data_IF_429712824001
#
_entry.id   IF_429712824001
#
_cell.length_a   1.000
_cell.length_b   1.000
_cell.length_c   1.000
_cell.angle_alpha   90.00
_cell.angle_beta   90.00
_cell.angle_gamma   90.00
#
_symmetry.space_group_name_H-M   'P 1'
#
loop_
_entity.id
_entity.type
_entity.pdbx_description
1 polymer ?
#
# COMPACT_ATOMS: atom_id res chain seq x y z
N UNK A 1 -6.59 -24.05 12.58
CA UNK A 1 -5.23 -23.62 12.98
C UNK A 1 -3.97 -24.28 11.68
N UNK A 2 -3.18 -23.68 11.53
CA UNK A 2 -1.88 -23.60 10.55
C UNK A 2 -0.50 -24.21 11.44
N UNK A 3 0.15 -25.64 11.25
CA UNK A 3 1.67 -25.41 11.65
C UNK A 3 2.28 -25.47 10.35
N UNK A 4 2.62 -24.35 9.63
CA UNK A 4 2.85 -24.70 8.36
C UNK A 4 4.43 -25.68 7.85
N UNK A 5 5.53 -25.99 8.99
CA UNK A 5 6.59 -26.84 8.96
C UNK A 5 6.19 -28.19 9.63
N UNK A 6 5.62 -28.28 10.62
CA UNK A 6 5.27 -29.47 11.16
C UNK A 6 4.33 -30.54 10.57
N UNK A 7 3.38 -30.03 9.96
CA UNK A 7 2.17 -31.02 9.36
C UNK A 7 2.48 -31.05 7.82
N UNK A 8 2.77 -32.07 7.48
CA UNK A 8 2.92 -32.60 5.73
C UNK A 8 1.56 -32.41 5.26
N UNK A 9 0.66 -31.29 4.98
CA UNK A 9 -0.02 -31.01 4.19
C UNK A 9 -0.16 -30.20 2.96
N UNK A 10 -0.84 -30.19 1.98
CA UNK A 10 -0.81 -29.16 1.01
C UNK A 10 -0.71 -28.03 1.23
N UNK A 11 -0.23 -26.92 0.23
CA UNK A 11 0.44 -25.66 0.81
C UNK A 11 0.38 -24.75 -0.55
N UNK A 12 -0.23 -23.45 -0.41
CA UNK A 12 -0.07 -22.33 -1.64
C UNK A 12 1.05 -21.83 -1.03
N UNK A 13 2.00 -21.40 -1.56
CA UNK A 13 2.74 -20.72 -1.20
C UNK A 13 2.83 -19.27 -1.46
N UNK A 14 2.85 -18.49 -1.22
CA UNK A 14 2.82 -16.74 -2.03
C UNK A 14 4.56 -16.30 -1.80
N UNK A 15 4.84 -16.17 -2.83
CA UNK A 15 5.96 -15.83 -2.95
C UNK A 15 5.88 -14.33 -3.70
N UNK A 16 6.80 -13.61 -2.61
CA UNK A 16 7.37 -12.31 -3.04
C UNK A 16 8.80 -12.58 -4.74
N UNK A 17 8.38 -11.55 -5.55
CA UNK A 17 9.25 -11.39 -6.56
C UNK A 17 10.07 -10.15 -6.36
N UNK A 18 11.15 -9.86 -7.09
CA UNK A 18 11.49 -8.55 -7.23
C UNK A 18 10.96 -7.64 -7.57
N UNK A 19 11.36 -6.11 -7.40
CA UNK A 19 10.48 -4.93 -7.32
C UNK A 19 11.73 -4.32 -8.66
N UNK A 20 12.30 -4.88 -9.77
CA UNK A 20 13.45 -4.67 -10.32
C UNK A 20 14.91 -4.67 -10.63
N UNK A 21 15.27 -5.27 -9.44
CA UNK A 21 16.58 -5.92 -9.54
C UNK A 21 16.54 -7.37 -9.01
N UNK A 22 16.90 -8.26 -10.27
CA UNK A 22 17.09 -9.30 -9.85
C UNK A 22 17.22 -10.28 -8.50
N UNK A 23 18.76 -9.64 -7.96
CA UNK A 23 19.38 -9.83 -6.99
C UNK A 23 18.40 -10.13 -5.12
N UNK A 24 17.08 -8.87 -5.43
CA UNK A 24 16.58 -8.92 -4.37
C UNK A 24 15.40 -9.89 -4.14
N UNK A 25 15.33 -10.48 -5.13
CA UNK A 25 14.78 -12.37 -4.55
C UNK A 25 15.86 -13.13 -3.32
N UNK A 26 15.19 -13.84 -2.49
CA UNK A 26 15.29 -14.33 -1.56
C UNK A 26 15.59 -16.08 -2.09
N UNK A 27 16.70 -16.29 -1.34
CA UNK A 27 17.29 -17.93 -1.25
C UNK A 27 16.03 -19.01 -1.00
N UNK A 28 14.91 -18.84 0.01
CA UNK A 28 14.30 -19.18 -0.01
C UNK A 28 12.75 -19.12 -0.69
N UNK A 29 12.86 -18.34 -1.38
CA UNK A 29 11.84 -17.79 -2.59
C UNK A 29 12.52 -18.77 -3.53
N UNK A 30 13.63 -18.93 -3.77
CA UNK A 30 14.01 -19.31 -5.27
C UNK A 30 14.37 -21.07 -4.45
N UNK A 31 14.43 -21.64 -3.20
CA UNK A 31 14.21 -23.42 -2.83
C UNK A 31 12.70 -23.45 -3.34
N UNK A 32 11.75 -22.43 -2.63
CA UNK A 32 10.36 -22.70 -2.77
C UNK A 32 9.90 -23.58 -4.33
N UNK A 33 10.32 -22.42 -5.17
CA UNK A 33 9.50 -22.38 -6.40
C UNK A 33 10.37 -23.09 -7.01
N UNK A 34 11.53 -24.24 -6.56
CA UNK A 34 12.34 -25.07 -7.34
C UNK A 34 11.10 -26.45 -7.02
N UNK A 35 11.26 -26.14 -5.50
CA UNK A 35 10.12 -27.41 -4.94
C UNK A 35 8.83 -27.90 -5.19
N UNK A 36 8.13 -26.47 -5.27
CA UNK A 36 6.67 -26.72 -5.86
C UNK A 36 6.15 -27.51 -7.10
N UNK A 37 5.19 -28.25 -7.20
CA UNK A 37 4.76 -29.18 -8.16
C UNK A 37 4.08 -27.90 -9.47
N UNK A 38 4.08 -26.58 -8.90
CA UNK A 38 3.07 -26.11 -10.11
C UNK A 38 3.71 -24.55 -9.08
N UNK A 39 3.77 -23.65 -10.45
CA UNK A 39 3.54 -21.96 -9.76
C UNK A 39 2.31 -21.45 -11.17
N UNK A 40 1.88 -20.48 -9.96
CA UNK A 40 0.91 -19.83 -10.94
C UNK A 40 1.32 -18.41 -10.98
N UNK A 41 1.54 -17.80 -12.09
CA UNK A 41 1.97 -16.40 -12.49
C UNK A 41 0.90 -15.22 -13.36
N UNK A 42 1.24 -14.19 -12.50
CA UNK A 42 0.40 -12.80 -13.44
C UNK A 42 0.89 -13.31 -14.90
N UNK A 43 1.98 -12.64 -15.40
CA UNK A 43 2.30 -12.68 -16.77
C UNK A 43 3.41 -13.93 -16.55
N UNK A 44 3.03 -14.81 -17.73
CA UNK A 44 4.19 -15.86 -17.46
C UNK A 44 5.92 -15.69 -18.98
N UNK A 45 5.35 -14.76 -19.40
CA UNK A 45 6.29 -13.59 -20.31
C UNK A 45 7.34 -13.41 -19.47
N UNK A 46 6.88 -12.29 -17.97
CA UNK A 46 7.78 -11.69 -17.42
C UNK A 46 8.32 -12.92 -16.20
N UNK A 47 7.93 -13.71 -15.85
CA UNK A 47 7.75 -14.66 -14.89
C UNK A 47 9.08 -15.61 -15.30
N UNK A 48 9.31 -16.08 -16.83
CA UNK A 48 9.63 -17.02 -17.50
C UNK A 48 11.13 -16.38 -17.33
N UNK A 49 11.23 -14.96 -17.44
CA UNK A 49 13.23 -14.50 -17.17
C UNK A 49 13.19 -14.47 -16.52
N UNK A 50 12.52 -14.33 -14.83
CA UNK A 50 12.70 -14.38 -13.60
C UNK A 50 13.20 -16.46 -13.29
N UNK A 51 12.55 -16.70 -14.10
CA UNK A 51 12.39 -18.53 -13.39
C UNK A 51 13.45 -19.10 -14.64
N UNK A 52 13.90 -18.20 -15.41
CA UNK A 52 15.47 -18.59 -16.35
C UNK A 52 16.57 -18.46 -15.53
N UNK A 53 16.62 -16.95 -15.24
CA UNK A 53 17.67 -16.28 -14.60
C UNK A 53 17.95 -17.29 -13.14
N UNK A 54 17.28 -17.68 -12.43
CA UNK A 54 17.50 -18.54 -11.08
C UNK A 54 17.26 -20.31 -11.44
N UNK A 55 17.29 -20.90 -12.67
CA UNK A 55 17.59 -21.82 -13.20
C UNK A 55 16.17 -22.55 -12.66
N UNK A 56 15.33 -22.00 -12.26
CA UNK A 56 13.83 -22.47 -11.79
C UNK A 56 12.95 -23.89 -13.30
N UNK A 57 12.84 -24.99 -12.97
CA UNK A 57 12.52 -25.59 -14.35
C UNK A 57 11.03 -25.82 -13.91
N UNK A 58 10.45 -25.30 -12.69
CA UNK A 58 9.17 -25.94 -12.28
C UNK A 58 8.20 -25.45 -13.56
N UNK A 59 6.91 -26.41 -13.86
CA UNK A 59 5.64 -26.22 -14.35
C UNK A 59 5.04 -24.64 -14.05
N UNK A 60 4.88 -23.88 -14.82
CA UNK A 60 3.80 -22.63 -14.52
C UNK A 60 2.89 -22.37 -15.45
N UNK A 61 1.68 -21.86 -14.63
CA UNK A 61 0.71 -21.12 -15.54
C UNK A 61 0.18 -20.02 -14.94
N UNK A 62 -0.78 -19.56 -16.32
CA UNK A 62 -1.27 -18.03 -15.67
C UNK A 62 -2.15 -18.06 -15.10
N UNK A 63 -1.97 -17.21 -14.16
CA UNK A 63 -3.42 -16.38 -13.16
C UNK A 63 -3.34 -15.06 -12.70
N UNK A 64 -4.46 -14.58 -13.48
CA UNK A 64 -4.22 -13.15 -13.44
C UNK A 64 -6.19 -12.78 -13.65
N UNK A 65 -6.27 -11.52 -13.16
CA UNK A 65 -7.19 -10.94 -12.65
C UNK A 65 -8.42 -11.77 -13.81
N UNK A 66 -8.30 -11.59 -15.41
CA UNK A 66 -9.26 -12.23 -16.07
C UNK A 66 -9.97 -13.65 -15.94
N UNK A 67 -8.95 -14.68 -15.47
CA UNK A 67 -9.05 -15.92 -15.31
C UNK A 67 -9.62 -16.21 -14.32
N UNK A 68 -9.19 -15.80 -13.34
CA UNK A 68 -9.01 -16.05 -11.55
C UNK A 68 -10.25 -17.17 -11.65
N UNK A 69 -11.21 -16.90 -11.72
CA UNK A 69 -12.62 -17.81 -11.35
C UNK A 69 -12.55 -18.87 -11.92
N UNK A 70 -11.77 -19.06 -13.18
CA UNK A 70 -11.80 -20.15 -14.15
C UNK A 70 -10.86 -21.12 -13.17
N UNK A 71 -9.48 -20.43 -12.51
CA UNK A 71 -8.26 -21.39 -12.42
C UNK A 71 -8.27 -21.36 -10.63
N UNK A 72 -9.15 -20.93 -9.55
CA UNK A 72 -9.61 -21.48 -8.98
C UNK A 72 -9.84 -22.74 -8.32
N UNK A 73 -10.52 -23.50 -9.13
CA UNK A 73 -11.08 -24.77 -8.89
C UNK A 73 -10.02 -25.86 -9.18
N UNK A 74 -9.33 -25.48 -10.00
CA UNK A 74 -8.16 -25.91 -10.57
C UNK A 74 -7.25 -25.75 -9.45
N UNK A 75 -6.30 -25.06 -8.94
CA UNK A 75 -5.78 -24.66 -8.11
C UNK A 75 -6.04 -25.68 -6.79
N UNK A 76 -7.76 -25.85 -6.31
CA UNK A 76 -8.15 -26.10 -5.17
C UNK A 76 -8.02 -28.27 -5.93
N UNK A 77 -8.19 -28.59 -6.90
CA UNK A 77 -7.79 -29.88 -6.87
C UNK A 77 -6.79 -30.09 -7.04
N UNK A 78 -5.66 -29.48 -7.68
CA UNK A 78 -4.43 -29.79 -7.19
C UNK A 78 -4.00 -30.35 -6.33
N UNK A 79 -4.59 -28.68 -4.50
CA UNK A 79 -3.99 -28.93 -3.69
C UNK A 79 -4.62 -30.54 -2.91
N UNK A 80 -5.88 -30.75 -3.43
CA UNK A 80 -6.86 -31.99 -2.54
C UNK A 80 -5.76 -33.47 -3.46
N UNK A 81 -5.15 -33.16 -4.35
CA UNK A 81 -3.99 -34.24 -4.93
C UNK A 81 -3.09 -34.04 -4.41
N UNK A 82 -2.93 -33.50 -3.20
CA UNK A 82 -1.43 -33.90 -2.34
C UNK A 82 0.21 -32.63 -3.11
N UNK A 83 -1.01 -31.74 -4.05
CA UNK A 83 0.39 -31.49 -4.64
C UNK A 83 0.58 -29.53 -3.77
N UNK A 84 2.16 -29.29 -3.65
CA UNK A 84 2.09 -27.81 -3.51
C UNK A 84 2.40 -26.93 -4.62
N UNK A 85 1.81 -26.08 -4.14
CA UNK A 85 1.57 -24.95 -5.26
C UNK A 85 2.05 -23.77 -5.03
N UNK A 86 2.84 -22.48 -5.97
CA UNK A 86 3.06 -21.41 -5.50
C UNK A 86 2.13 -20.47 -6.52
N UNK A 87 2.04 -18.99 -5.89
CA UNK A 87 1.60 -17.84 -6.53
C UNK A 87 3.10 -16.98 -6.69
N UNK A 88 2.89 -16.18 -7.70
CA UNK A 88 3.78 -15.33 -7.67
C UNK A 88 2.87 -14.09 -8.77
N UNK A 89 3.70 -12.78 -8.12
CA UNK A 89 3.29 -11.68 -8.98
C UNK A 89 4.44 -11.33 -10.34
N UNK A 90 4.16 -10.07 -11.20
CA UNK A 90 5.18 -9.55 -11.86
C UNK A 90 6.39 -9.21 -11.12
N UNK A 91 6.15 -8.08 -10.47
CA UNK A 91 6.70 -7.67 -8.84
C UNK A 91 6.34 -7.44 -8.47
N UNK A 92 6.89 -7.88 -6.78
CA UNK A 92 6.80 -7.74 -5.26
C UNK A 92 5.96 -8.49 -4.67
N UNK A 93 4.93 -7.97 -3.76
CA UNK A 93 4.33 -9.12 -3.00
C UNK A 93 2.96 -9.74 -3.54
N UNK A 94 2.35 -10.87 -3.90
CA UNK A 94 1.53 -10.64 -4.25
C UNK A 94 -0.02 -10.46 -3.34
N UNK A 95 -0.88 -10.27 -3.94
CA UNK A 95 -2.15 -10.05 -3.56
C UNK A 95 -2.19 -8.29 -2.87
N UNK A 96 -1.08 -7.53 -3.17
CA UNK A 96 -0.78 -6.20 -2.87
C UNK A 96 -1.14 -5.43 -4.08
N UNK A 97 -2.31 -5.40 -4.50
CA UNK A 97 -2.47 -4.35 -5.65
C UNK A 97 -2.41 -5.74 -6.70
N UNK A 98 -2.20 -6.67 -6.30
CA UNK A 98 -2.11 -7.50 -7.59
C UNK A 98 -3.11 -8.61 -7.47
N UNK A 99 -3.32 -9.43 -8.47
CA UNK A 99 -4.53 -10.77 -8.12
C UNK A 99 -4.03 -11.99 -7.15
N UNK A 100 -4.99 -12.42 -6.20
CA UNK A 100 -5.06 -13.17 -5.87
C UNK A 100 -5.51 -13.52 -4.20
N UNK A 101 -6.13 -12.41 -3.74
CA UNK A 101 -7.11 -12.76 -2.98
C UNK A 101 -8.11 -13.74 -2.46
N UNK A 102 -9.16 -13.82 -4.03
CA UNK A 102 -10.08 -14.61 -4.25
C UNK A 102 -9.55 -15.89 -4.03
N UNK A 103 -8.07 -16.32 -4.66
CA UNK A 103 -8.19 -17.38 -4.29
C UNK A 103 -7.08 -17.88 -2.94
N UNK A 104 -6.67 -17.25 -2.23
CA UNK A 104 -6.21 -17.17 -0.53
C UNK A 104 -7.57 -17.47 0.18
N UNK A 105 -8.23 -16.84 0.21
CA UNK A 105 -9.77 -16.72 0.33
C UNK A 105 -10.11 -18.51 0.03
N UNK A 106 -10.20 -18.46 -1.30
CA UNK A 106 -10.45 -20.24 -1.39
C UNK A 106 -9.97 -21.36 -0.71
N UNK A 107 -8.37 -21.22 -0.79
CA UNK A 107 -7.83 -22.64 -0.35
C UNK A 107 -8.12 -21.90 1.42
N UNK A 108 -7.77 -21.29 2.48
CA UNK A 108 -8.35 -21.11 3.07
C UNK A 108 -9.64 -21.71 3.91
N UNK A 109 -10.67 -21.28 3.05
CA UNK A 109 -12.08 -22.15 3.03
C UNK A 109 -12.17 -23.51 3.37
N UNK A 110 -11.54 -24.10 2.24
CA UNK A 110 -11.21 -25.21 1.66
C UNK A 110 -10.13 -26.23 2.94
N UNK A 111 -9.36 -25.23 3.82
CA UNK A 111 -8.68 -25.62 5.18
C UNK A 111 -7.14 -26.20 4.51
N UNK A 112 -7.29 -25.88 3.39
CA UNK A 112 -5.49 -25.80 3.10
C UNK A 112 -4.67 -25.03 3.91
N UNK A 113 -3.56 -24.92 3.01
CA UNK A 113 -2.33 -24.15 3.81
C UNK A 113 -1.91 -23.03 3.36
N UNK A 114 -2.03 -21.98 3.49
CA UNK A 114 -1.15 -20.81 2.68
C UNK A 114 0.26 -20.22 3.76
N UNK A 115 1.09 -19.97 2.90
CA UNK A 115 2.19 -19.50 3.23
C UNK A 115 3.01 -18.86 2.77
N UNK A 116 3.25 -17.72 3.43
CA UNK A 116 4.03 -16.22 2.73
C UNK A 116 5.47 -16.53 3.05
N UNK A 117 6.07 -16.39 1.89
CA UNK A 117 7.10 -15.78 1.93
C UNK A 117 7.64 -14.94 1.39
N UNK A 118 8.55 -14.45 2.73
CA UNK A 118 9.16 -12.53 2.94
C UNK A 118 9.77 -12.20 1.49
N UNK A 119 9.75 -10.60 1.02
CA UNK A 119 10.78 -10.70 -0.25
C UNK A 119 9.95 -9.43 -0.34
N UNK A 120 10.54 -8.58 -1.63
CA UNK A 120 10.44 -7.09 -2.05
C UNK A 120 8.86 -6.53 -1.61
N UNK A 121 9.17 -5.62 -1.70
CA UNK A 121 7.73 -4.61 -1.47
C UNK A 121 7.94 -3.27 -1.91
N UNK A 122 7.75 -2.86 -2.84
CA UNK A 122 8.02 -1.62 -3.28
C UNK A 122 7.18 -0.26 -2.39
N UNK A 123 6.00 -0.69 -1.85
CA UNK A 123 5.50 0.31 -0.48
C UNK A 123 6.39 0.42 0.79
N UNK A 124 6.97 -0.62 1.43
CA UNK A 124 7.97 -0.81 2.63
C UNK A 124 9.41 -0.19 1.99
N UNK A 125 9.54 -0.39 0.63
CA UNK A 125 11.39 0.07 0.42
C UNK A 125 11.40 1.47 0.07
N UNK A 126 9.90 2.17 -0.28
CA UNK A 126 9.89 3.55 -0.02
C UNK A 126 9.75 4.07 0.94
N UNK A 127 8.80 3.66 1.90
CA UNK A 127 8.44 3.90 3.32
C UNK A 127 9.56 3.89 4.00
N UNK A 128 10.66 3.45 4.14
CA UNK A 128 11.50 3.10 5.00
C UNK A 128 12.80 3.85 4.15
N UNK A 129 13.44 4.33 3.37
CA UNK A 129 13.72 5.45 2.05
C UNK A 129 13.55 6.86 2.35
N UNK A 130 11.95 7.10 2.49
CA UNK A 130 11.35 8.48 2.32
C UNK A 130 11.77 9.18 3.78
N UNK A 131 12.41 9.02 4.65
CA UNK A 131 12.59 9.97 5.55
C UNK A 131 11.57 10.52 6.46
N UNK A 132 10.47 9.85 6.30
CA UNK A 132 8.65 10.11 6.97
C UNK A 132 9.01 9.34 8.37
N UNK A 133 7.73 9.25 9.40
CA UNK A 133 7.68 8.56 10.42
C UNK A 133 7.47 6.77 9.65
N UNK A 134 7.78 5.96 9.58
CA UNK A 134 7.69 4.67 9.33
C UNK A 134 6.44 4.15 9.84
N UNK A 135 6.09 4.73 11.27
CA UNK A 135 4.65 3.88 11.90
C UNK A 135 3.94 4.91 12.99
N UNK A 136 2.95 5.03 13.31
CA UNK A 136 2.03 4.27 12.31
C UNK A 136 2.02 4.40 10.93
N UNK A 137 1.82 3.69 9.65
CA UNK A 137 1.69 4.04 8.22
C UNK A 137 -0.10 3.62 7.74
N UNK A 138 -0.49 3.87 7.02
CA UNK A 138 -1.76 3.35 6.18
C UNK A 138 -1.12 3.38 4.90
N UNK A 139 -1.02 1.93 3.84
CA UNK A 139 -1.37 1.62 2.51
C UNK A 139 -2.14 1.71 1.59
N UNK A 140 -2.79 2.79 0.92
CA UNK A 140 -3.60 3.12 0.14
C UNK A 140 -3.95 2.15 -1.25
N UNK A 141 -2.39 2.27 -1.76
CA UNK A 141 -2.57 1.41 -3.62
C UNK A 141 -3.13 2.25 -4.24
N UNK A 142 -3.79 1.53 -5.41
CA UNK A 142 -3.92 3.22 -6.59
C UNK A 142 -4.80 3.56 -6.30
N UNK A 143 -5.23 5.09 -6.72
CA UNK A 143 -5.88 6.17 -6.35
C UNK A 143 -7.19 5.79 -7.78
N UNK A 144 -8.29 6.26 -7.77
CA UNK A 144 -9.25 6.14 -8.96
C UNK A 144 -8.90 6.78 -10.39
N UNK A 145 -8.91 6.75 -10.98
CA UNK A 145 -8.75 7.59 -12.48
C UNK A 145 -9.07 8.64 -13.02
N UNK A 146 -10.25 8.81 -12.17
CA UNK A 146 -11.02 9.88 -12.38
C UNK A 146 -10.97 10.94 -11.26
N UNK A 147 -10.93 12.05 -11.78
CA UNK A 147 -10.17 13.60 -10.85
C UNK A 147 -11.14 13.67 -9.45
N UNK A 148 -12.18 13.71 -9.96
CA UNK A 148 -13.64 13.39 -9.01
C UNK A 148 -13.23 12.19 -8.10
N UNK A 149 -13.49 11.10 -8.50
CA UNK A 149 -13.18 9.88 -7.71
C UNK A 149 -11.97 9.44 -6.86
N UNK A 150 -10.93 10.04 -7.73
CA UNK A 150 -9.27 10.25 -6.82
C UNK A 150 -9.53 11.50 -5.41
N UNK A 151 -10.05 12.40 -5.79
CA UNK A 151 -10.85 13.48 -4.96
C UNK A 151 -11.51 13.22 -3.19
N UNK A 152 -12.46 12.18 -4.24
CA UNK A 152 -13.47 11.79 -2.80
C UNK A 152 -12.92 10.52 -2.22
N UNK A 153 -11.71 9.74 -2.57
CA UNK A 153 -11.07 9.07 -2.42
C UNK A 153 -10.09 9.43 -1.01
N UNK A 154 -9.07 10.49 -1.36
CA UNK A 154 -7.93 11.62 -1.11
C UNK A 154 -8.81 11.97 0.34
N UNK A 155 -9.86 12.51 0.28
CA UNK A 155 -10.54 13.27 0.98
C UNK A 155 -11.19 12.15 2.54
N UNK A 156 -11.12 10.91 2.51
CA UNK A 156 -11.40 9.85 3.65
C UNK A 156 -10.05 10.16 4.30
N UNK A 157 -9.05 10.15 3.58
CA UNK A 157 -7.63 10.14 4.47
C UNK A 157 -7.09 11.68 5.05
N UNK A 158 -7.62 12.08 4.74
CA UNK A 158 -7.40 14.03 4.88
C UNK A 158 -6.85 14.62 5.68
N UNK A 159 -7.63 13.38 7.48
CA UNK A 159 -7.42 13.82 8.66
C UNK A 159 -6.72 12.32 9.09
N UNK A 160 -6.09 12.22 8.77
CA UNK A 160 -5.36 10.88 9.11
C UNK A 160 -3.96 11.36 9.66
N UNK A 161 -3.72 10.80 10.73
CA UNK A 161 -1.88 11.26 11.29
C UNK A 161 -1.12 10.38 10.86
N UNK A 162 -1.32 9.36 10.31
CA UNK A 162 -0.30 8.43 10.02
C UNK A 162 -0.01 8.66 8.57
N UNK A 163 1.36 8.30 7.79
CA UNK A 163 2.09 8.10 6.77
C UNK A 163 1.39 7.64 6.00
N UNK A 164 0.96 7.78 5.05
CA UNK A 164 0.34 7.27 3.45
C UNK A 164 1.27 7.01 2.67
N UNK A 165 0.79 5.63 1.78
CA UNK A 165 1.75 5.32 0.82
C UNK A 165 0.54 5.08 -0.25
N UNK A 166 0.83 5.41 -1.47
CA UNK A 166 0.08 5.46 -2.45
C UNK A 166 1.13 5.23 -4.01
N UNK A 167 0.28 4.06 -4.58
CA UNK A 167 1.10 3.14 -5.83
C UNK A 167 0.65 4.85 -7.21
N UNK A 168 1.30 5.12 -8.11
CA UNK A 168 0.63 5.64 -9.23
C UNK A 168 1.82 5.33 -10.50
N UNK A 169 0.93 5.64 -11.60
CA UNK A 169 1.70 5.23 -12.94
C UNK A 169 2.07 6.99 -13.44
N UNK A 170 3.46 7.01 -13.88
CA UNK A 170 3.77 8.25 -14.15
C UNK A 170 3.17 8.84 -15.23
N UNK A 171 2.44 8.56 -16.02
CA UNK A 171 1.10 9.30 -16.88
C UNK A 171 0.23 9.86 -16.06
N UNK A 172 0.17 9.62 -15.07
CA UNK A 172 -0.86 10.64 -13.84
C UNK A 172 -0.26 11.52 -12.48
N UNK A 173 1.31 11.03 -12.71
CA UNK A 173 2.30 11.72 -11.41
C UNK A 173 1.62 13.40 -11.30
N UNK A 174 1.48 14.00 -12.41
CA UNK A 174 1.11 15.17 -12.20
C UNK A 174 -0.43 15.75 -11.56
N UNK A 175 -1.01 14.85 -12.39
CA UNK A 175 -2.79 15.21 -11.87
C UNK A 175 -2.39 14.92 -10.57
N UNK A 176 -2.36 13.39 -10.25
CA UNK A 176 -2.63 13.09 -8.87
C UNK A 176 -1.48 13.81 -7.95
N UNK A 177 -0.20 14.80 -8.12
CA UNK A 177 0.14 15.57 -6.94
C UNK A 177 -0.73 17.12 -6.55
N UNK A 178 -1.52 17.41 -8.32
CA UNK A 178 -2.27 18.67 -7.87
C UNK A 178 -3.94 18.05 -7.45
N UNK A 179 -3.95 16.96 -6.88
CA UNK A 179 -5.63 17.41 -6.28
C UNK A 179 -4.96 16.51 -4.76
N UNK A 180 -4.05 16.18 -4.95
CA UNK A 180 -3.41 15.96 -3.21
C UNK A 180 -3.13 17.21 -2.26
N UNK A 181 -2.48 18.09 -3.22
CA UNK A 181 -2.36 19.50 -2.72
C UNK A 181 -3.69 20.35 -2.26
N UNK A 182 -4.64 19.69 -3.46
CA UNK A 182 -6.06 20.61 -3.39
C UNK A 182 -6.32 19.94 -1.95
N UNK A 183 -6.69 18.37 -1.87
CA UNK A 183 -6.90 17.79 -0.27
C UNK A 183 -6.12 17.93 0.83
N UNK A 184 -5.20 17.79 0.75
CA UNK A 184 -4.04 17.73 1.86
C UNK A 184 -3.39 19.06 2.23
N UNK A 185 -3.24 19.83 1.31
CA UNK A 185 -2.51 21.26 1.49
C UNK A 185 -1.07 20.87 1.07
N UNK A 186 -0.14 21.82 1.95
CA UNK A 186 1.23 21.42 1.72
C UNK A 186 1.90 20.36 2.67
N UNK A 187 2.07 19.26 2.74
CA UNK A 187 2.28 17.96 3.47
C UNK A 187 3.42 17.71 2.92
N UNK A 188 4.86 17.18 3.84
CA UNK A 188 5.84 16.60 2.96
C UNK A 188 5.56 15.59 2.00
N UNK A 189 6.06 14.99 1.40
CA UNK A 189 6.28 13.57 0.47
C UNK A 189 7.44 13.17 0.09
N UNK A 190 7.88 12.02 -0.53
CA UNK A 190 8.69 11.70 -1.11
C UNK A 190 7.86 10.71 -2.37
N UNK A 191 8.64 11.17 -3.38
CA UNK A 191 8.47 10.62 -4.87
C UNK A 191 9.41 9.56 -4.96
N UNK A 192 9.36 8.19 -4.76
CA UNK A 192 10.15 7.25 -5.03
C UNK A 192 10.09 6.52 -6.34
N UNK A 193 10.71 7.02 -7.60
CA UNK A 193 10.29 5.96 -8.58
C UNK A 193 11.69 5.12 -9.08
N UNK A 194 11.30 4.29 -9.93
CA UNK A 194 12.49 3.14 -10.74
C UNK A 194 12.78 2.69 -9.43
N UNK A 195 11.82 1.93 -8.21
CA UNK A 195 12.88 1.70 -6.93
C UNK A 195 13.66 0.15 -7.69
N UNK A 196 15.02 0.20 -6.76
CA UNK A 196 15.83 -0.97 -7.09
C UNK A 196 16.56 -0.70 -8.47
N UNK A 197 15.87 -0.45 -9.67
CA UNK A 197 16.65 0.07 -10.67
C UNK A 197 17.53 0.98 -11.53
N UNK A 198 17.94 0.49 -12.10
CA UNK A 198 19.59 1.45 -12.91
C UNK A 198 19.07 3.13 -12.05
N UNK A 199 18.24 3.26 -13.10
CA UNK A 199 17.19 4.82 -12.81
C UNK A 199 16.83 5.24 -11.52
N UNK A 200 16.78 4.66 -10.51
CA UNK A 200 15.89 4.69 -9.16
C UNK A 200 16.59 6.33 -8.56
N UNK A 201 15.30 7.34 -7.76
CA UNK A 201 15.47 8.76 -7.83
C UNK A 201 13.98 8.64 -6.43
N UNK A 202 14.80 9.28 -5.60
CA UNK A 202 13.72 9.38 -4.72
C UNK A 202 13.98 10.77 -4.65
N UNK A 203 13.15 11.52 -4.09
CA UNK A 203 12.95 13.05 -4.03
C UNK A 203 11.51 13.18 -2.92
N UNK A 204 12.55 13.91 -1.83
CA UNK A 204 12.26 14.46 -0.89
C UNK A 204 11.75 15.69 -0.91
N UNK A 205 10.56 16.10 -0.53
CA UNK A 205 9.75 17.51 -0.29
C UNK A 205 8.73 17.93 0.14
N UNK A 206 8.19 18.91 -0.16
CA UNK A 206 6.24 18.88 0.11
C UNK A 206 5.60 19.39 -1.31
N UNK A 207 4.18 18.88 -1.12
CA UNK A 207 3.28 18.93 -1.81
C UNK A 207 3.24 20.57 -2.95
N UNK A 208 3.56 21.45 -2.36
CA UNK A 208 3.57 22.74 -3.25
C UNK A 208 4.72 22.58 -4.04
N UNK A 209 5.99 22.49 -3.30
CA UNK A 209 6.97 22.83 -4.36
C UNK A 209 7.21 21.48 -5.35
N UNK A 210 6.70 20.28 -5.02
CA UNK A 210 6.42 19.62 -6.52
C UNK A 210 5.82 20.12 -7.73
N UNK A 211 4.63 20.55 -7.75
CA UNK A 211 3.94 21.20 -8.58
C UNK A 211 4.48 21.64 -9.65
N UNK A 212 5.76 22.13 -9.44
CA UNK A 212 6.85 22.82 -10.58
C UNK A 212 7.99 22.23 -10.86
N UNK A 213 8.12 20.75 -10.34
CA UNK A 213 9.50 19.98 -10.53
C UNK A 213 8.79 19.35 -12.17
N UNK A 214 9.93 19.14 -12.78
CA UNK A 214 9.85 18.50 -14.17
C UNK A 214 9.84 16.98 -13.72
N UNK A 215 8.77 16.20 -13.41
CA UNK A 215 9.19 14.43 -13.26
C UNK A 215 9.20 13.34 -14.63
N UNK A 216 9.49 12.73 -14.72
CA UNK A 216 9.90 11.83 -15.37
C UNK A 216 8.81 10.78 -15.39
N UNK A 217 7.73 10.84 -16.48
CA UNK A 217 6.90 10.59 -17.25
C UNK A 217 7.08 8.74 -17.37
N UNK A 218 8.19 8.05 -17.22
CA UNK A 218 8.32 6.99 -17.24
C UNK A 218 8.73 6.05 -15.94
N UNK A 219 8.69 4.37 -15.99
CA UNK A 219 8.57 4.09 -15.00
C UNK A 219 7.33 3.71 -13.64
N UNK A 220 7.47 3.75 -12.79
CA UNK A 220 6.62 3.44 -11.56
C UNK A 220 7.15 4.39 -10.30
N UNK A 221 5.96 4.99 -10.31
CA UNK A 221 6.22 5.84 -9.04
C UNK A 221 5.57 5.36 -7.34
N UNK A 222 6.25 5.41 -6.16
CA UNK A 222 5.54 5.17 -5.00
C UNK A 222 5.51 6.42 -4.14
N UNK A 223 4.35 6.41 -3.54
CA UNK A 223 4.24 8.30 -3.19
C UNK A 223 4.10 7.63 -1.83
N UNK A 224 5.00 8.51 -0.85
CA UNK A 224 4.95 8.36 0.57
C UNK A 224 4.71 9.84 1.22
N UNK A 225 3.51 10.13 1.62
CA UNK A 225 2.89 11.32 1.82
C UNK A 225 2.80 11.30 3.48
N UNK A 226 3.41 12.54 3.92
CA UNK A 226 3.23 12.62 5.73
C UNK A 226 1.68 12.90 6.19
N UNK A 227 1.50 12.11 7.32
CA UNK A 227 0.47 12.25 8.04
C UNK A 227 -0.16 13.67 8.23
N UNK A 228 -1.43 13.80 8.71
CA UNK A 228 -2.07 14.85 9.44
C UNK A 228 -1.23 15.44 10.69
N UNK A 229 -0.44 16.45 10.32
CA UNK A 229 -0.16 17.10 11.67
C UNK A 229 -1.06 17.93 11.80
N UNK A 230 -1.40 18.27 13.03
CA UNK A 230 -2.33 19.30 13.25
C UNK A 230 -1.49 20.72 13.21
N UNK A 231 -1.97 21.86 12.84
CA UNK A 231 -0.92 23.03 12.40
C UNK A 231 -1.41 23.62 13.28
N UNK A 232 -1.15 23.21 14.89
CA UNK A 232 -1.82 23.71 16.26
C UNK A 232 -1.15 25.30 15.75
N UNK A 233 -0.15 25.92 15.35
CA UNK A 233 0.42 27.03 15.34
C UNK A 233 -0.66 28.54 14.49
N UNK A 234 -1.56 27.27 13.78
CA UNK A 234 -2.31 28.54 12.97
C UNK A 234 -4.19 27.87 13.34
N UNK A 235 -4.10 27.37 13.77
CA UNK A 235 -5.45 26.93 13.98
C UNK A 235 -5.76 27.74 15.32
N UNK A 236 -6.86 28.58 15.14
CA UNK A 236 -7.50 29.31 16.03
C UNK A 236 -8.73 28.88 16.76
N UNK A 237 -8.74 28.50 17.94
CA UNK A 237 -9.73 27.47 19.13
C UNK A 237 -10.96 27.46 18.20
N UNK A 238 -11.49 27.97 17.58
CA UNK A 238 -12.64 27.66 16.78
C UNK A 238 -12.87 26.71 15.51
N UNK A 239 -11.39 27.21 14.65
CA UNK A 239 -11.07 25.58 13.99
C UNK A 239 -10.95 24.49 14.41
N UNK A 240 -10.38 24.13 15.51
CA UNK A 240 -10.35 23.40 16.34
C UNK A 240 -11.79 22.39 16.79
N UNK A 241 -12.13 23.68 17.60
CA UNK A 241 -13.56 22.68 18.00
C UNK A 241 -14.58 22.75 16.68
N UNK A 242 -14.87 23.31 15.64
CA UNK A 242 -15.89 23.62 15.06
C UNK A 242 -15.25 22.23 14.08
N UNK A 243 -14.32 21.63 14.30
CA UNK A 243 -13.87 20.71 13.51
C UNK A 243 -14.08 19.28 14.11
N UNK A 244 -14.40 19.32 15.52
CA UNK A 244 -14.93 18.16 16.27
C UNK A 244 -16.28 17.80 16.73
N UNK A 245 -17.09 19.25 16.45
CA UNK A 245 -18.70 18.88 16.40
C UNK A 245 -18.73 18.67 15.12
N UNK A 246 -18.51 19.03 13.73
CA UNK A 246 -18.29 18.48 12.29
C UNK A 246 -18.20 16.96 11.95
N UNK A 247 -17.24 16.62 13.33
CA UNK A 247 -16.93 15.11 12.58
C UNK A 247 -17.77 14.34 14.25
N UNK A 248 -19.13 14.85 14.10
CA UNK A 248 -20.09 14.04 15.26
C UNK A 248 -19.60 13.75 16.79
N UNK A 249 -18.59 14.73 17.73
CA UNK A 249 -18.37 14.42 18.78
C UNK A 249 -19.35 15.51 19.42
N UNK A 250 -19.76 15.36 20.41
CA UNK A 250 -20.57 16.16 21.32
C UNK A 250 -19.76 17.71 21.77
N UNK A 251 -20.79 18.95 21.19
CA UNK A 251 -20.08 20.17 22.04
C UNK A 251 -19.53 19.69 23.42
N UNK A 252 -19.81 19.24 24.41
CA UNK A 252 -19.11 19.35 25.88
C UNK A 252 -17.81 18.79 25.99
N UNK A 253 -17.76 17.54 25.15
CA UNK A 253 -16.25 16.52 24.68
C UNK A 253 -16.05 17.71 23.46
N UNK A 254 -16.01 18.00 22.51
CA UNK A 254 -15.24 18.96 21.57
C UNK A 254 -14.46 20.50 22.35
N UNK A 255 -15.28 20.72 23.25
CA UNK A 255 -14.97 21.75 24.27
C UNK A 255 -13.44 21.50 25.10
N UNK A 256 -13.82 19.92 25.50
CA UNK A 256 -12.58 18.75 26.37
C UNK A 256 -11.53 18.72 25.02
N UNK A 257 -12.00 18.02 24.44
CA UNK A 257 -10.78 17.57 23.77
C UNK A 257 -9.97 18.66 22.47
N UNK A 258 -10.93 19.53 22.28
CA UNK A 258 -10.14 20.88 22.07
C UNK A 258 -9.12 21.79 23.05
N UNK A 259 -9.72 21.64 24.15
CA UNK A 259 -8.45 22.05 24.76
C UNK A 259 -7.26 20.99 25.14
N UNK A 260 -7.64 19.81 25.16
CA UNK A 260 -6.52 18.77 25.25
C UNK A 260 -5.65 18.78 24.63
N UNK A 261 -6.29 19.47 23.28
CA UNK A 261 -5.34 19.27 21.91
C UNK A 261 -4.40 20.77 21.73
N UNK A 262 -4.62 21.76 21.84
CA UNK A 262 -4.13 23.02 22.00
C UNK A 262 -3.44 23.04 23.18
N UNK A 263 -3.40 22.35 24.50
CA UNK A 263 -2.47 22.38 25.89
C UNK A 263 -3.25 23.57 26.37
N UNK A 264 -4.86 24.11 26.04
CA UNK A 264 -5.23 25.37 26.89
C UNK A 264 -6.05 25.01 27.62
N UNK A 265 -6.46 25.71 28.70
CA UNK A 265 -7.30 25.65 29.72
C UNK A 265 -9.00 25.62 28.71
N UNK A 266 -9.46 24.56 29.28
CA UNK A 266 -11.04 24.41 29.07
C UNK A 266 -11.91 25.54 29.19
N UNK A 267 -11.54 26.15 30.20
CA UNK A 267 -12.45 27.33 30.39
C UNK A 267 -12.27 28.74 29.27
N UNK A 268 -10.81 28.44 28.38
CA UNK A 268 -10.13 29.94 27.31
C UNK A 268 -10.99 29.42 26.20
N UNK A 269 -11.17 27.81 26.05
CA UNK A 269 -11.97 27.41 25.03
C UNK A 269 -13.17 28.02 25.22
N UNK A 270 -13.97 27.46 26.23
CA UNK A 270 -15.34 28.15 26.37
C UNK A 270 -15.87 29.60 26.19
N UNK A 271 -15.25 30.31 26.38
CA UNK A 271 -14.58 32.13 26.55
C UNK A 271 -15.17 32.04 25.41
N UNK A 272 -14.17 31.55 24.09
CA UNK A 272 -13.87 32.05 22.86
C UNK A 272 -14.69 31.74 21.95
N UNK A 273 -15.51 30.68 22.35
CA UNK A 273 -16.48 29.92 21.41
C UNK A 273 -17.22 30.98 22.02
N UNK A 274 -18.16 31.01 23.10
CA UNK A 274 -19.16 32.04 23.03
C UNK A 274 -19.18 33.27 22.95
N UNK A 275 -17.87 34.03 22.52
CA UNK A 275 -17.85 35.26 22.29
C UNK A 275 -18.25 35.23 20.60
N UNK A 276 -17.94 34.40 20.26
CA UNK A 276 -17.75 34.87 18.46
C UNK A 276 -19.33 34.39 18.07
N UNK A 277 -19.99 33.65 19.14
CA UNK A 277 -21.79 33.73 18.80
C UNK A 277 -22.64 34.23 19.56
N UNK A 278 -22.02 35.25 19.76
CA UNK A 278 -23.06 36.69 20.26
C UNK A 278 -22.68 37.27 19.53
#
# INVERSE_FOLDING_TARGET
MQNSFTQNKPTLYIVSTPIGNLSDMTYRAVEILKSVDMIFAEDTRTSKVLLNHYGIETSYQSYHEHNKFEKIPIILNLLEAGKNLALISDAGTPLVSDPGNDLVQSVVENGFYVVGIPGASAALTALVSSGLIAQPFTFIGFLPKKQKAMKDELNKYKLYETTLIIYESPNRIKETLEVMYEVFGNRKISLARELTKKFETIIRSDLESVQTMELDTRGEYTLVVEGFAEDLSNLTINDVYNTMVKNGIDPKDALKLTAEKLGIPKREVYQKIKIENT
#
